data_IF_458404961136
#
_entry.id   IF_458404961136
#
_cell.length_a   1.000
_cell.length_b   1.000
_cell.length_c   1.000
_cell.angle_alpha   90.00
_cell.angle_beta   90.00
_cell.angle_gamma   90.00
#
_symmetry.space_group_name_H-M   'P 1'
#
loop_
_entity.id
_entity.type
_entity.pdbx_description
1 polymer ?
#
# COMPACT_ATOMS: atom_id res chain seq x y z
N UNK A 1 -13.51 36.19 1.18
CA UNK A 1 -13.27 35.55 2.04
C UNK A 1 -11.42 35.09 2.85
N UNK A 2 -11.09 35.68 3.52
CA UNK A 2 -9.59 34.79 3.67
C UNK A 2 -10.09 33.96 4.52
N UNK A 3 -9.68 32.89 3.93
CA UNK A 3 -8.71 31.63 4.17
C UNK A 3 -7.98 31.44 5.32
N UNK A 4 -8.32 31.21 6.82
CA UNK A 4 -7.14 30.90 7.12
C UNK A 4 -6.83 29.36 7.69
N UNK A 5 -5.23 29.12 6.29
CA UNK A 5 -5.31 28.33 6.64
C UNK A 5 -4.45 27.89 7.72
N UNK A 6 -4.81 26.91 8.66
CA UNK A 6 -4.09 26.75 10.34
C UNK A 6 -3.27 25.74 9.77
N UNK A 7 -1.92 25.86 9.85
CA UNK A 7 -1.00 25.02 9.51
C UNK A 7 -1.02 23.81 10.82
N UNK A 8 -0.57 22.50 10.35
CA UNK A 8 -0.36 21.00 11.72
C UNK A 8 0.77 21.61 12.61
N UNK A 9 0.91 21.25 13.74
CA UNK A 9 2.26 21.87 14.69
C UNK A 9 3.41 21.51 13.82
N UNK A 10 4.43 21.80 13.75
CA UNK A 10 5.83 21.60 13.37
C UNK A 10 6.29 20.72 13.33
N UNK A 11 6.27 19.58 14.10
CA UNK A 11 6.32 18.37 14.49
C UNK A 11 5.68 17.61 14.10
N UNK A 12 4.14 17.28 13.40
CA UNK A 12 3.45 16.86 12.42
C UNK A 12 4.01 17.35 11.12
N UNK A 13 4.40 18.71 11.00
CA UNK A 13 4.70 18.74 9.41
C UNK A 13 6.02 17.58 9.37
N UNK A 14 7.26 17.94 10.60
CA UNK A 14 8.40 17.23 10.06
C UNK A 14 8.35 15.48 9.68
N UNK A 15 7.06 15.14 10.57
CA UNK A 15 6.81 13.71 10.93
C UNK A 15 6.84 13.03 9.42
N UNK A 16 5.01 14.01 9.02
CA UNK A 16 4.62 14.15 7.38
C UNK A 16 5.75 14.00 6.34
N UNK A 17 6.56 14.66 6.78
CA UNK A 17 7.64 15.10 5.33
C UNK A 17 9.00 13.69 5.42
N UNK A 18 9.41 13.58 6.72
CA UNK A 18 9.89 11.93 7.12
C UNK A 18 9.29 10.79 6.13
N UNK A 19 7.80 10.53 6.01
CA UNK A 19 7.24 9.63 5.86
C UNK A 19 7.48 9.78 4.65
N UNK A 20 6.60 10.78 3.84
CA UNK A 20 7.33 11.06 2.21
C UNK A 20 8.22 10.78 1.22
N UNK A 21 9.02 10.79 2.39
CA UNK A 21 10.56 11.02 2.06
C UNK A 21 10.64 9.43 1.94
N UNK A 22 10.77 9.00 3.05
CA UNK A 22 10.65 7.21 3.32
C UNK A 22 9.64 6.28 1.98
N UNK A 23 8.77 6.91 1.44
CA UNK A 23 7.92 6.19 0.56
C UNK A 23 8.43 6.25 -0.29
N UNK A 24 8.75 7.64 -1.17
CA UNK A 24 9.50 7.98 -2.70
C UNK A 24 10.84 7.67 -2.26
N UNK A 25 11.70 6.97 -1.52
CA UNK A 25 13.08 7.16 -1.81
C UNK A 25 13.63 6.28 -3.33
N UNK A 26 14.51 6.71 -3.68
CA UNK A 26 15.36 5.86 -4.63
C UNK A 26 15.43 4.66 -4.75
N UNK A 27 15.34 3.82 -5.95
CA UNK A 27 15.17 2.25 -5.58
C UNK A 27 14.07 1.82 -5.04
N UNK A 28 12.64 2.67 -4.81
CA UNK A 28 12.18 2.06 -4.55
C UNK A 28 10.44 2.84 -4.59
N UNK A 29 9.79 1.49 -4.77
CA UNK A 29 8.06 1.71 -5.10
C UNK A 29 7.00 1.54 -4.28
N UNK A 30 5.97 1.48 -4.64
CA UNK A 30 4.32 1.45 -3.70
C UNK A 30 3.77 0.18 -4.72
N UNK A 31 3.77 -0.82 -3.28
CA UNK A 31 2.68 -1.83 -3.69
C UNK A 31 1.02 -1.73 -3.32
N UNK A 32 0.80 -1.46 -4.50
CA UNK A 32 -0.99 -1.15 -4.29
C UNK A 32 -1.77 -2.64 -4.18
N UNK A 33 -1.70 -3.29 -2.77
CA UNK A 33 -2.66 -4.38 -2.24
C UNK A 33 -3.47 -4.06 -1.65
N UNK A 34 -4.30 -2.79 -2.06
CA UNK A 34 -5.93 -2.22 -1.48
C UNK A 34 -6.68 -2.52 -2.32
N UNK A 35 -6.84 -3.60 -2.92
CA UNK A 35 -8.33 -4.47 -3.55
C UNK A 35 -9.41 -4.62 -2.57
N UNK A 36 -10.66 -4.34 -3.33
CA UNK A 36 -11.87 -4.64 -2.77
C UNK A 36 -12.03 -6.00 -2.44
N UNK A 37 -12.98 -6.27 -1.70
CA UNK A 37 -13.28 -7.72 -2.19
C UNK A 37 -14.08 -8.21 -3.21
N UNK A 38 -14.78 -7.60 -4.05
CA UNK A 38 -15.06 -7.69 -5.21
C UNK A 38 -14.45 -7.21 -6.06
N UNK A 39 -12.79 -6.32 -6.38
CA UNK A 39 -11.86 -6.34 -7.33
C UNK A 39 -10.94 -7.70 -7.14
N UNK A 40 -10.55 -8.18 -5.81
CA UNK A 40 -9.88 -9.43 -5.12
C UNK A 40 -10.73 -10.55 -6.14
N UNK A 41 -11.79 -10.93 -5.85
CA UNK A 41 -12.87 -11.72 -6.14
C UNK A 41 -12.60 -12.08 -7.54
N UNK A 42 -12.55 -10.98 -8.70
CA UNK A 42 -12.44 -10.81 -9.80
C UNK A 42 -10.91 -11.93 -10.04
N UNK A 43 -9.66 -10.69 -10.05
CA UNK A 43 -8.49 -11.42 -9.75
C UNK A 43 -8.17 -12.98 -9.18
N UNK A 44 -8.71 -13.45 -8.85
CA UNK A 44 -8.70 -14.56 -7.85
C UNK A 44 -9.96 -15.96 -9.05
N UNK A 45 -10.60 -15.14 -9.50
CA UNK A 45 -11.74 -15.95 -9.98
C UNK A 45 -10.85 -16.34 -11.78
N UNK A 46 -10.19 -15.21 -12.04
CA UNK A 46 -9.47 -14.95 -13.16
C UNK A 46 -8.28 -16.64 -13.08
N UNK A 47 -7.67 -16.74 -11.57
CA UNK A 47 -6.69 -18.28 -11.68
C UNK A 47 -7.71 -19.08 -11.18
N UNK A 48 -8.87 -19.13 -11.16
CA UNK A 48 -9.66 -20.63 -10.62
C UNK A 48 -9.63 -20.62 -9.08
N UNK A 49 -9.96 -19.49 -8.33
CA UNK A 49 -9.43 -19.76 -6.93
C UNK A 49 -10.65 -19.18 -6.55
N UNK A 50 -11.20 -19.68 -5.29
CA UNK A 50 -12.39 -19.35 -4.69
C UNK A 50 -12.74 -17.54 -3.76
N UNK A 51 -13.58 -16.79 -3.48
CA UNK A 51 -13.16 -15.85 -3.01
C UNK A 51 -13.66 -15.82 -1.89
N UNK A 52 -12.51 -16.68 -1.16
CA UNK A 52 -13.46 -16.69 0.61
C UNK A 52 -11.78 -16.17 1.14
N UNK A 53 -12.73 -15.30 2.43
CA UNK A 53 -11.66 -14.93 3.29
C UNK A 53 -9.65 -15.18 3.33
N UNK A 54 -10.23 -16.74 3.93
CA UNK A 54 -8.65 -17.20 4.13
C UNK A 54 -8.08 -17.38 2.43
N UNK A 55 -8.32 -16.82 1.21
CA UNK A 55 -7.61 -16.59 -0.07
C UNK A 55 -7.00 -15.79 -0.47
N UNK A 56 -7.98 -14.57 -0.25
CA UNK A 56 -7.24 -13.26 0.44
C UNK A 56 -6.63 -13.02 1.40
N UNK A 57 -6.66 -13.41 2.21
CA UNK A 57 -5.43 -13.83 3.48
C UNK A 57 -4.26 -13.88 2.86
N UNK A 58 -4.00 -15.40 2.56
CA UNK A 58 -2.91 -16.53 1.90
C UNK A 58 -2.54 -15.19 0.60
N UNK A 59 -3.57 -15.11 -0.42
CA UNK A 59 -3.08 -13.43 -1.24
C UNK A 59 -1.89 -12.98 -1.12
N UNK A 60 -2.61 -11.67 -0.02
CA UNK A 60 -1.72 -10.87 0.79
C UNK A 60 -0.36 -11.42 1.37
N UNK A 61 -0.85 -12.99 2.26
CA UNK A 61 0.56 -13.19 2.67
C UNK A 61 1.59 -13.40 2.10
N UNK A 62 0.85 -13.98 0.82
CA UNK A 62 2.31 -13.98 -0.37
C UNK A 62 3.23 -12.84 -0.70
N UNK A 63 2.02 -11.81 -0.57
CA UNK A 63 2.81 -10.27 -1.30
C UNK A 63 4.11 -10.16 -0.39
N UNK A 64 3.30 -10.05 0.77
CA UNK A 64 4.48 -9.18 2.07
C UNK A 64 5.65 -10.72 2.78
N UNK A 65 5.19 -11.83 2.39
CA UNK A 65 5.95 -12.88 2.81
C UNK A 65 7.14 -13.36 1.67
N UNK A 66 7.08 -12.40 0.46
CA UNK A 66 8.12 -12.50 -0.58
C UNK A 66 9.47 -12.27 -0.12
N UNK A 67 10.55 -13.21 -0.77
CA UNK A 67 11.77 -12.91 -0.42
C UNK A 67 11.91 -11.62 -0.57
N UNK A 68 13.01 -10.70 0.02
CA UNK A 68 13.14 -9.03 -0.58
C UNK A 68 13.56 -9.57 -2.24
N UNK A 69 12.61 -8.77 -2.82
CA UNK A 69 12.96 -8.66 -4.38
C UNK A 69 14.57 -7.89 -4.24
N UNK A 70 15.01 -8.34 -3.62
CA UNK A 70 16.04 -7.09 -3.54
C UNK A 70 16.78 -6.87 -5.37
N UNK A 71 17.15 -5.38 -5.29
CA UNK A 71 17.44 -4.73 -6.23
C UNK A 71 16.55 -4.68 -7.71
N UNK A 72 15.11 -4.99 -7.80
CA UNK A 72 14.28 -4.80 -8.67
C UNK A 72 13.19 -3.13 -8.34
N UNK A 73 13.34 -2.05 -8.07
CA UNK A 73 13.29 -0.78 -7.94
C UNK A 73 14.29 0.22 -7.94
#
# INVERSE_FOLDING_TARGET
MTTYFQYPAPELQEELRKIAQAIVAPGKGILAADESTGTMGKRLQDIGVENTEENRRRYRQLLFSSDPVSSLL
#
